data_IF_385279085513
#
_entry.id   IF_385279085513
#
_cell.length_a   1.000
_cell.length_b   1.000
_cell.length_c   1.000
_cell.angle_alpha   90.00
_cell.angle_beta   90.00
_cell.angle_gamma   90.00
#
_symmetry.space_group_name_H-M   'P 1'
#
loop_
_entity.id
_entity.type
_entity.pdbx_description
1 polymer ?
#
# COMPACT_ATOMS: atom_id res chain seq x y z
N UNK A 1 25.23 17.35 -5.23
CA UNK A 1 24.26 17.73 -5.54
C UNK A 1 23.29 18.83 -4.32
N UNK A 2 22.44 19.59 -5.57
CA UNK A 2 21.94 20.77 -5.06
C UNK A 2 20.03 20.43 -4.91
N UNK A 3 19.80 21.38 -4.16
CA UNK A 3 18.19 21.40 -4.10
C UNK A 3 17.96 22.67 -4.69
N UNK A 4 17.28 23.18 -5.63
CA UNK A 4 16.73 24.45 -5.90
C UNK A 4 15.01 24.85 -5.58
N UNK A 5 14.90 25.45 -4.79
CA UNK A 5 13.28 25.73 -4.78
C UNK A 5 12.87 27.05 -5.46
N UNK A 6 11.84 26.86 -6.47
CA UNK A 6 11.65 27.98 -7.30
C UNK A 6 10.23 28.46 -6.60
N UNK A 7 10.15 29.44 -6.86
CA UNK A 7 8.39 30.52 -6.96
C UNK A 7 8.49 31.52 -7.45
N UNK A 8 7.40 31.54 -8.20
CA UNK A 8 7.07 32.88 -9.23
C UNK A 8 5.43 33.42 -8.44
N UNK A 9 5.21 34.41 -8.44
CA UNK A 9 4.14 35.08 -8.11
C UNK A 9 4.14 36.39 -8.92
N UNK A 10 2.55 36.81 -9.23
CA UNK A 10 1.76 38.01 -9.93
C UNK A 10 1.40 39.17 -8.92
N UNK A 11 2.19 40.07 -8.75
CA UNK A 11 1.82 41.40 -8.41
C UNK A 11 0.65 42.12 -9.09
N UNK A 12 -0.92 41.95 -8.79
CA UNK A 12 -1.78 42.79 -9.47
C UNK A 12 -1.51 44.08 -9.04
N UNK A 13 -1.46 44.74 -8.33
CA UNK A 13 -1.29 45.68 -7.34
C UNK A 13 -0.57 46.86 -8.19
N UNK A 14 0.69 46.37 -8.65
CA UNK A 14 1.87 46.93 -9.31
C UNK A 14 1.52 46.87 -10.78
N UNK A 15 1.00 46.09 -11.67
CA UNK A 15 1.30 45.08 -12.87
C UNK A 15 2.28 44.59 -13.23
N UNK A 16 3.12 43.92 -11.97
CA UNK A 16 3.94 43.62 -12.13
C UNK A 16 4.22 41.46 -11.88
N UNK A 17 5.74 41.32 -11.53
CA UNK A 17 5.54 39.82 -11.48
C UNK A 17 6.99 39.45 -11.07
N UNK A 18 7.08 38.53 -9.74
CA UNK A 18 8.08 38.41 -9.23
C UNK A 18 8.69 36.89 -9.41
N UNK A 19 9.83 36.74 -9.16
CA UNK A 19 10.54 35.38 -9.18
C UNK A 19 11.47 35.52 -8.36
N UNK A 20 10.82 34.01 -7.34
CA UNK A 20 12.09 33.75 -5.98
C UNK A 20 12.83 32.52 -6.52
N UNK A 21 14.45 32.03 -6.04
CA UNK A 21 14.95 31.01 -6.49
C UNK A 21 15.87 30.97 -4.80
N UNK A 22 15.87 29.82 -4.33
CA UNK A 22 16.44 28.91 -2.83
C UNK A 22 17.12 27.87 -3.43
N UNK A 23 18.50 28.23 -2.87
CA UNK A 23 19.81 26.75 -3.41
C UNK A 23 20.14 26.55 -1.95
N UNK A 24 19.82 25.08 -1.65
CA UNK A 24 20.07 24.17 -0.48
C UNK A 24 21.50 23.25 -1.51
N UNK A 25 22.87 22.88 -0.08
CA UNK A 25 23.69 21.64 -0.64
C UNK A 25 22.96 20.64 -0.70
N UNK A 26 23.64 19.99 -0.44
CA UNK A 26 23.02 18.11 -0.05
C UNK A 26 22.99 18.10 1.80
N UNK A 27 23.72 18.95 2.14
CA UNK A 27 23.65 19.25 3.95
C UNK A 27 22.72 19.83 4.61
N UNK A 28 22.30 20.10 3.60
CA UNK A 28 20.80 21.49 4.04
C UNK A 28 21.45 22.62 4.51
N UNK A 29 22.73 23.19 4.07
CA UNK A 29 22.82 24.27 3.98
C UNK A 29 22.42 25.48 2.84
N UNK A 30 22.00 26.92 3.27
CA UNK A 30 21.54 27.45 1.95
C UNK A 30 23.11 27.73 1.46
N UNK A 31 22.74 27.69 -0.02
CA UNK A 31 24.18 27.79 -0.85
C UNK A 31 24.11 29.72 -1.35
N UNK A 32 22.97 29.37 -1.98
CA UNK A 32 22.56 31.18 -2.66
C UNK A 32 21.26 31.21 -2.55
N UNK A 33 20.24 32.37 -2.69
CA UNK A 33 18.85 32.53 -2.50
C UNK A 33 19.21 34.02 -3.73
N UNK A 34 18.14 34.11 -4.90
CA UNK A 34 18.17 35.30 -5.61
C UNK A 34 16.56 35.94 -5.57
N UNK A 35 16.50 36.94 -6.15
CA UNK A 35 14.72 37.18 -6.60
C UNK A 35 14.89 38.38 -7.43
N UNK A 36 14.21 37.96 -8.40
CA UNK A 36 13.48 39.46 -9.71
C UNK A 36 12.43 39.50 -9.17
N UNK A 37 12.02 41.19 -9.90
CA UNK A 37 10.80 41.77 -9.93
C UNK A 37 11.04 42.61 -11.59
N UNK A 38 9.73 42.21 -12.26
CA UNK A 38 9.39 42.53 -13.45
C UNK A 38 8.30 43.47 -13.46
N UNK A 39 8.41 44.84 -13.88
CA UNK A 39 7.04 45.30 -14.16
C UNK A 39 6.42 44.60 -16.03
N UNK A 40 5.17 45.51 -15.81
CA UNK A 40 4.40 44.26 -17.22
C UNK A 40 3.81 43.21 -16.30
N UNK A 41 2.13 42.66 -16.91
CA UNK A 41 1.27 41.60 -16.51
C UNK A 41 1.54 40.74 -17.17
N UNK A 42 1.66 39.56 -16.45
CA UNK A 42 1.65 38.17 -16.82
C UNK A 42 0.66 36.86 -16.12
N UNK A 43 0.57 35.88 -16.87
CA UNK A 43 0.24 34.91 -16.25
C UNK A 43 1.05 34.39 -15.20
N UNK A 44 0.50 33.50 -13.97
CA UNK A 44 1.18 33.18 -12.87
C UNK A 44 1.78 31.81 -13.82
N UNK A 45 1.47 31.28 -14.49
CA UNK A 45 2.46 29.72 -14.76
C UNK A 45 3.25 30.55 -15.26
N UNK A 46 2.95 31.53 -16.55
CA UNK A 46 4.40 32.23 -16.91
C UNK A 46 5.20 32.47 -15.89
N UNK A 47 4.95 33.17 -15.03
CA UNK A 47 5.92 33.77 -13.72
C UNK A 47 6.53 32.75 -13.45
N UNK A 48 5.63 31.21 -12.84
CA UNK A 48 7.10 30.24 -12.72
C UNK A 48 7.81 29.60 -13.81
N UNK A 49 7.08 29.56 -14.86
CA UNK A 49 8.60 28.93 -16.03
C UNK A 49 9.63 29.76 -15.72
N UNK A 50 9.67 31.55 -15.58
CA UNK A 50 10.58 32.44 -15.54
C UNK A 50 11.16 31.98 -14.50
N UNK A 51 10.53 31.77 -13.57
CA UNK A 51 11.43 31.24 -12.09
C UNK A 51 12.28 29.87 -12.59
N UNK A 52 11.90 28.74 -13.21
CA UNK A 52 12.71 27.69 -13.82
C UNK A 52 13.84 27.93 -14.46
N UNK A 53 13.37 28.72 -15.56
CA UNK A 53 14.52 29.31 -16.11
C UNK A 53 15.84 29.51 -15.79
N UNK A 54 15.57 30.82 -15.04
CA UNK A 54 16.21 31.22 -13.98
C UNK A 54 17.37 30.10 -13.20
N UNK A 55 16.62 29.29 -12.55
CA UNK A 55 17.12 28.15 -11.71
C UNK A 55 18.12 27.70 -12.71
N UNK A 56 17.25 27.62 -14.19
CA UNK A 56 18.20 26.62 -14.70
C UNK A 56 19.34 27.16 -15.45
N UNK A 57 19.39 28.85 -15.54
CA UNK A 57 20.73 29.20 -15.96
C UNK A 57 21.54 28.90 -15.34
N UNK A 58 20.97 29.72 -13.68
CA UNK A 58 22.26 29.45 -12.72
C UNK A 58 23.20 28.02 -12.55
N UNK A 59 22.02 26.93 -12.30
CA UNK A 59 22.84 25.56 -12.59
C UNK A 59 23.95 25.56 -13.97
N UNK A 60 23.64 26.08 -15.16
CA UNK A 60 24.45 25.89 -15.91
C UNK A 60 25.57 26.69 -15.79
N UNK A 61 25.42 27.86 -14.99
CA UNK A 61 26.53 28.36 -14.55
C UNK A 61 27.89 27.78 -13.88
N UNK A 62 27.57 26.63 -13.04
CA UNK A 62 28.37 26.07 -12.09
C UNK A 62 28.56 24.51 -12.50
N UNK A 63 28.88 24.96 -13.55
CA UNK A 63 29.57 23.75 -13.91
C UNK A 63 29.36 22.34 -13.69
N UNK A 64 28.94 22.15 -12.87
CA UNK A 64 28.14 20.77 -12.17
C UNK A 64 28.14 19.50 -12.65
N UNK A 65 28.20 18.22 -12.54
CA UNK A 65 28.33 17.13 -13.25
C UNK A 65 26.76 16.61 -13.46
N UNK A 66 26.50 15.72 -14.69
CA UNK A 66 25.39 15.61 -15.00
C UNK A 66 24.44 15.24 -14.08
N UNK A 67 22.84 15.62 -14.38
CA UNK A 67 21.70 15.43 -13.78
C UNK A 67 21.83 13.36 -13.18
N UNK A 68 21.23 13.19 -12.34
CA UNK A 68 21.16 11.90 -11.84
C UNK A 68 19.48 11.70 -11.11
N UNK A 69 19.11 10.78 -11.38
CA UNK A 69 17.98 10.36 -10.35
C UNK A 69 18.21 10.65 -8.93
N UNK A 70 17.39 11.53 -8.35
CA UNK A 70 18.03 11.14 -6.66
C UNK A 70 16.30 10.92 -6.22
N UNK A 71 16.64 9.74 -5.35
CA UNK A 71 15.53 9.39 -3.73
C UNK A 71 15.51 10.04 -3.31
N UNK A 72 14.63 10.66 -2.45
CA UNK A 72 14.07 11.73 -1.40
C UNK A 72 14.35 10.97 -0.17
N UNK A 73 13.75 9.63 0.04
CA UNK A 73 13.86 8.73 1.29
C UNK A 73 15.03 7.97 1.31
N UNK A 74 15.77 7.74 0.74
CA UNK A 74 17.35 7.52 0.72
C UNK A 74 18.60 8.42 1.48
N UNK A 75 19.64 7.90 2.13
CA UNK A 75 20.58 9.21 2.26
C UNK A 75 21.35 9.01 1.36
N UNK A 76 21.22 7.80 0.10
CA UNK A 76 22.50 8.06 -0.78
C UNK A 76 21.75 8.26 -2.11
N UNK A 77 20.75 8.25 -1.80
CA UNK A 77 19.70 9.09 -2.73
C UNK A 77 19.22 7.72 -3.93
N UNK A 78 19.37 6.47 -3.82
CA UNK A 78 19.04 5.10 -4.17
C UNK A 78 17.97 4.75 -4.57
N UNK A 79 16.59 4.57 -5.63
CA UNK A 79 15.76 4.15 -5.40
C UNK A 79 16.06 2.28 -5.34
N UNK A 80 14.94 1.90 -3.98
CA UNK A 80 15.34 0.45 -4.80
C UNK A 80 13.95 -0.49 -3.92
N UNK A 81 13.28 -0.74 -4.28
CA UNK A 81 12.33 -2.08 -4.10
C UNK A 81 11.89 -2.12 -2.40
N UNK A 82 12.89 -2.52 -2.20
CA UNK A 82 12.98 -2.60 -0.53
C UNK A 82 12.66 -1.26 0.43
N UNK A 83 13.25 0.07 0.12
CA UNK A 83 13.11 0.96 0.51
C UNK A 83 11.62 1.35 0.36
N UNK A 84 11.19 1.44 -1.13
CA UNK A 84 9.63 2.01 -1.40
C UNK A 84 8.85 1.01 -0.79
N UNK A 85 9.10 -0.44 -0.62
CA UNK A 85 8.02 -1.33 0.06
C UNK A 85 7.77 -0.92 1.20
N UNK A 86 9.16 -0.80 2.44
CA UNK A 86 9.03 -0.01 3.88
C UNK A 86 8.39 1.12 3.93
N UNK A 87 8.70 2.21 3.13
CA UNK A 87 7.81 3.50 3.40
C UNK A 87 6.16 3.25 2.89
N UNK A 88 5.66 2.70 1.96
CA UNK A 88 4.58 1.79 1.89
C UNK A 88 3.71 1.40 3.18
N UNK A 89 4.65 0.29 3.82
CA UNK A 89 4.20 -0.29 4.84
C UNK A 89 4.17 1.24 5.95
N UNK A 90 5.03 2.00 6.80
CA UNK A 90 4.85 2.70 7.68
C UNK A 90 3.75 3.60 6.80
N UNK A 91 3.42 3.97 6.13
CA UNK A 91 2.20 4.97 5.14
C UNK A 91 0.93 4.75 5.39
N UNK A 92 0.68 2.63 5.55
CA UNK A 92 -0.26 2.28 5.91
C UNK A 92 -0.78 2.33 7.13
N UNK A 93 -0.11 2.85 8.41
CA UNK A 93 -0.10 2.61 9.48
C UNK A 93 -0.33 0.99 10.44
N UNK A 94 -0.59 0.74 11.39
CA UNK A 94 -0.61 0.07 11.51
C UNK A 94 -2.28 -0.88 11.59
N UNK A 95 -2.19 -1.29 9.96
CA UNK A 95 -4.00 -1.76 9.99
C UNK A 95 -3.60 -3.36 10.23
N UNK A 96 -3.75 -3.92 11.50
CA UNK A 96 -3.91 -5.09 11.35
C UNK A 96 -2.89 -6.60 10.79
N UNK A 97 -2.29 -5.87 10.35
CA UNK A 97 -1.29 -6.51 9.71
C UNK A 97 -0.45 -7.85 10.97
N UNK A 98 -0.47 -7.23 11.70
CA UNK A 98 0.31 -8.04 13.04
C UNK A 98 -0.07 -8.95 13.05
N UNK A 99 -1.98 -9.43 13.40
CA UNK A 99 -2.65 -9.94 13.15
C UNK A 99 -2.57 -11.29 12.47
N UNK A 100 -2.41 -10.60 10.70
CA UNK A 100 -2.26 -11.75 10.27
C UNK A 100 -1.05 -12.44 9.81
N UNK A 101 0.01 -11.65 10.20
CA UNK A 101 1.11 -12.28 10.85
C UNK A 101 1.65 -12.99 11.35
N UNK A 102 0.96 -13.44 12.68
CA UNK A 102 0.98 -13.69 13.81
C UNK A 102 -0.09 -15.54 13.87
N UNK A 103 -0.93 -14.83 12.75
CA UNK A 103 -1.95 -15.83 12.49
C UNK A 103 -1.28 -16.80 11.28
N UNK A 104 -0.47 -16.39 10.33
CA UNK A 104 0.01 -17.28 9.34
C UNK A 104 1.81 -17.88 9.86
N UNK A 105 2.29 -17.49 10.98
CA UNK A 105 2.78 -17.95 11.36
C UNK A 105 2.68 -18.91 12.59
N UNK A 106 2.03 -19.22 12.68
CA UNK A 106 0.75 -20.06 13.76
C UNK A 106 0.57 -21.09 11.97
N UNK A 107 -0.02 -20.84 11.32
CA UNK A 107 -0.69 -21.44 10.39
C UNK A 107 0.25 -22.61 10.12
N UNK A 108 1.61 -22.16 9.82
CA UNK A 108 2.80 -22.79 9.16
C UNK A 108 3.35 -24.07 9.99
N UNK A 109 3.27 -23.83 10.72
CA UNK A 109 3.38 -24.44 11.80
C UNK A 109 2.96 -26.19 12.34
N UNK A 110 1.65 -25.93 11.49
CA UNK A 110 0.53 -27.14 12.27
C UNK A 110 1.22 -28.14 11.58
N UNK A 111 0.80 -29.42 11.71
CA UNK A 111 1.48 -30.64 10.84
C UNK A 111 -0.01 -31.26 9.82
N UNK A 112 0.01 -30.12 9.13
CA UNK A 112 -1.27 -30.51 8.16
C UNK A 112 -0.92 -30.44 6.81
N UNK A 113 -1.66 -31.35 5.93
CA UNK A 113 -1.24 -31.67 4.51
C UNK A 113 -1.36 -30.07 3.78
N UNK A 114 -0.12 -30.14 3.19
CA UNK A 114 0.21 -28.80 2.22
C UNK A 114 -1.50 -28.42 1.87
N UNK A 115 -2.13 -28.56 1.06
CA UNK A 115 -3.14 -28.28 0.37
C UNK A 115 -4.31 -27.88 1.38
N UNK A 116 -4.53 -28.45 2.61
CA UNK A 116 -5.33 -28.11 3.50
C UNK A 116 -4.55 -26.03 4.20
N UNK A 117 -3.40 -26.54 4.45
CA UNK A 117 -2.36 -24.99 4.88
C UNK A 117 -2.42 -23.65 3.69
N UNK A 118 -2.76 -24.46 2.18
CA UNK A 118 -2.58 -23.61 1.46
C UNK A 118 -4.12 -22.74 1.11
N UNK A 119 -5.42 -23.62 1.59
CA UNK A 119 -6.56 -23.44 1.75
C UNK A 119 -6.73 -22.22 3.21
N UNK A 120 -6.55 -22.87 4.03
CA UNK A 120 -6.28 -21.72 5.49
C UNK A 120 -5.87 -20.48 5.10
N UNK A 121 -4.76 -20.64 4.52
CA UNK A 121 -3.80 -19.02 3.98
C UNK A 121 -4.78 -18.50 3.19
N UNK A 122 -5.45 -19.27 1.80
CA UNK A 122 -6.15 -18.10 1.26
C UNK A 122 -7.03 -17.87 2.11
N UNK A 123 -8.16 -18.43 3.31
CA UNK A 123 -9.17 -18.55 3.74
C UNK A 123 -8.72 -17.34 4.65
N UNK A 124 -7.86 -16.89 5.65
CA UNK A 124 -7.62 -15.82 6.41
C UNK A 124 -6.73 -14.59 5.44
N UNK A 125 -6.19 -14.95 4.68
CA UNK A 125 -5.81 -13.45 3.94
C UNK A 125 -6.92 -12.92 3.10
N UNK A 126 -8.41 -13.69 2.57
CA UNK A 126 -8.98 -12.68 2.46
C UNK A 126 -8.95 -12.74 0.43
N UNK A 127 -8.37 -14.19 0.48
CA UNK A 127 -7.76 -14.12 -1.20
C UNK A 127 -9.10 -15.26 -1.88
N UNK A 128 -9.73 -15.80 -0.82
CA UNK A 128 -10.88 -16.88 -1.73
C UNK A 128 -12.28 -15.59 -2.16
N UNK A 129 -12.47 -16.24 -3.20
CA UNK A 129 -13.32 -15.56 -4.36
C UNK A 129 -14.60 -15.55 -3.71
N UNK A 130 -14.87 -15.11 -2.36
CA UNK A 130 -16.33 -15.03 -1.46
C UNK A 130 -17.48 -13.99 -2.16
N UNK A 131 -18.43 -14.06 -2.01
CA UNK A 131 -19.14 -12.54 -2.68
C UNK A 131 -18.74 -11.32 -1.66
N UNK A 132 -18.53 -11.46 -1.00
CA UNK A 132 -17.70 -10.25 0.55
C UNK A 132 -16.65 -9.94 -0.51
N UNK A 133 -15.64 -10.89 -0.94
CA UNK A 133 -14.39 -10.33 -0.97
C UNK A 133 -14.51 -9.89 -2.85
N UNK A 134 -15.24 -10.55 -3.11
CA UNK A 134 -15.60 -9.88 -4.96
C UNK A 134 -16.53 -8.50 -4.96
N UNK A 135 -17.22 -8.28 -3.68
CA UNK A 135 -17.74 -6.85 -3.62
C UNK A 135 -16.60 -5.93 -3.22
N UNK A 136 -15.72 -6.25 -2.32
CA UNK A 136 -14.95 -5.55 -1.47
C UNK A 136 -14.09 -4.73 -2.74
N UNK A 137 -13.80 -5.73 -4.15
CA UNK A 137 -13.09 -5.40 -4.87
C UNK A 137 -13.46 -4.93 -6.21
N UNK A 138 -14.87 -4.96 -5.84
CA UNK A 138 -15.62 -3.93 -6.92
C UNK A 138 -16.09 -5.12 -8.59
N UNK A 139 -15.85 -6.45 -8.06
CA UNK A 139 -15.79 -7.13 -8.95
C UNK A 139 -17.80 -7.54 -9.65
N UNK A 140 -18.17 -7.24 -8.41
CA UNK A 140 -19.43 -7.66 -7.97
C UNK A 140 -20.19 -6.69 -7.74
N UNK A 141 -21.67 -6.14 -7.91
CA UNK A 141 -22.21 -5.35 -7.40
C UNK A 141 -23.86 -6.14 -7.34
N UNK A 142 -24.19 -6.33 -6.06
CA UNK A 142 -25.32 -6.99 -5.60
C UNK A 142 -25.01 -8.26 -4.60
N UNK A 143 -26.04 -8.74 -4.36
CA UNK A 143 -26.60 -9.15 -3.18
C UNK A 143 -25.23 -10.34 -2.31
N UNK A 144 -24.52 -10.24 -1.41
CA UNK A 144 -23.23 -11.12 -0.71
C UNK A 144 -24.28 -12.09 0.28
N UNK A 145 -25.44 -12.30 0.66
CA UNK A 145 -26.10 -13.48 1.22
C UNK A 145 -25.39 -14.93 0.34
N UNK A 146 -25.09 -16.00 1.36
CA UNK A 146 -24.55 -16.86 1.47
C UNK A 146 -25.77 -18.04 0.50
N UNK A 147 -25.27 -18.37 -0.90
CA UNK A 147 -26.26 -19.19 -1.54
C UNK A 147 -26.83 -20.63 -1.30
N UNK A 148 -26.14 -21.23 0.10
CA UNK A 148 -26.00 -22.35 -0.03
C UNK A 148 -27.26 -22.03 1.76
N UNK A 149 -27.75 -21.25 2.43
CA UNK A 149 -28.30 -20.87 3.34
C UNK A 149 -29.12 -19.76 3.29
N UNK A 150 -28.82 -18.77 2.57
CA UNK A 150 -29.58 -17.15 2.45
C UNK A 150 -29.46 -16.45 3.64
N UNK A 151 -29.13 -16.72 4.49
CA UNK A 151 -29.31 -15.82 6.05
C UNK A 151 -28.33 -15.11 6.43
N UNK A 152 -27.23 -15.57 5.79
CA UNK A 152 -25.79 -14.62 6.47
C UNK A 152 -25.10 -14.12 5.13
N UNK A 153 -24.18 -13.09 5.47
CA UNK A 153 -22.98 -12.78 4.40
C UNK A 153 -22.40 -14.17 3.87
N UNK A 154 -21.49 -13.93 2.49
CA UNK A 154 -20.77 -15.09 2.16
C UNK A 154 -19.18 -15.13 2.31
N UNK A 155 -19.01 -15.01 3.53
CA UNK A 155 -17.51 -15.23 4.11
C UNK A 155 -16.51 -16.34 4.13
N UNK A 156 -15.38 -16.46 4.14
CA UNK A 156 -15.04 -17.60 4.18
C UNK A 156 -14.92 -18.49 5.72
N UNK A 157 -14.77 -17.65 6.57
CA UNK A 157 -15.17 -18.23 8.09
C UNK A 157 -16.68 -18.62 7.73
N UNK A 158 -18.11 -17.96 7.44
CA UNK A 158 -19.02 -18.52 7.06
C UNK A 158 -18.92 -19.99 6.21
N UNK A 159 -18.55 -19.55 4.67
CA UNK A 159 -18.85 -21.04 4.16
C UNK A 159 -17.97 -22.16 4.64
N UNK A 160 -16.85 -22.31 5.79
CA UNK A 160 -16.38 -23.06 6.11
C UNK A 160 -16.78 -23.83 7.21
N UNK A 161 -17.37 -22.83 8.35
CA UNK A 161 -17.25 -22.96 9.58
C UNK A 161 -19.15 -22.35 10.43
N UNK A 162 -19.32 -21.64 9.83
CA UNK A 162 -20.72 -21.24 10.50
C UNK A 162 -21.87 -21.54 9.54
N UNK A 163 -22.03 -21.87 8.40
CA UNK A 163 -22.88 -22.03 7.21
C UNK A 163 -23.20 -23.42 8.20
N UNK A 164 -24.72 -23.51 8.07
CA UNK A 164 -25.81 -24.52 8.42
C UNK A 164 -24.57 -26.05 7.54
N UNK A 165 -24.81 -25.80 6.17
CA UNK A 165 -24.40 -27.03 5.17
C UNK A 165 -22.74 -27.41 6.01
N UNK A 166 -22.50 -26.65 5.91
CA UNK A 166 -20.52 -26.21 6.50
C UNK A 166 -20.66 -27.76 7.80
N UNK A 167 -21.38 -27.29 8.84
CA UNK A 167 -21.52 -27.89 10.13
C UNK A 167 -21.92 -29.50 9.88
N UNK A 168 -23.23 -29.25 9.13
CA UNK A 168 -23.79 -30.98 8.87
C UNK A 168 -22.52 -31.77 7.87
N UNK A 169 -21.74 -30.92 6.58
CA UNK A 169 -20.75 -31.85 6.74
C UNK A 169 -19.63 -32.51 7.72
N UNK A 170 -19.69 -31.42 8.13
CA UNK A 170 -18.24 -31.22 9.53
C UNK A 170 -18.81 -32.68 10.68
N UNK A 171 -19.82 -32.52 10.63
CA UNK A 171 -20.22 -33.97 11.84
C UNK A 171 -20.87 -35.18 11.09
N UNK A 172 -20.80 -34.83 9.73
CA UNK A 172 -20.68 -36.31 9.20
C UNK A 172 -19.25 -36.80 8.82
N UNK A 173 -18.34 -36.07 8.56
CA UNK A 173 -16.67 -36.43 8.26
C UNK A 173 -16.49 -37.07 9.54
N UNK A 174 -17.02 -36.50 11.02
CA UNK A 174 -16.73 -36.46 12.34
C UNK A 174 -17.26 -37.90 12.43
N UNK A 175 -18.37 -38.23 12.42
CA UNK A 175 -19.26 -39.28 12.40
C UNK A 175 -18.69 -40.32 11.85
N UNK A 176 -17.96 -40.59 10.64
CA UNK A 176 -17.30 -41.36 9.40
C UNK A 176 -15.87 -41.65 10.48
N UNK A 177 -14.97 -40.33 11.07
CA UNK A 177 -13.79 -41.19 11.38
C UNK A 177 -13.95 -41.80 12.50
N UNK A 178 -15.51 -41.22 13.34
CA UNK A 178 -15.23 -41.73 14.56
C UNK A 178 -15.55 -43.59 14.85
N UNK A 179 -16.60 -43.73 13.30
CA UNK A 179 -16.75 -44.95 13.27
C UNK A 179 -15.39 -46.16 12.85
N UNK A 180 -14.98 -45.11 12.28
CA UNK A 180 -13.57 -46.07 11.65
C UNK A 180 -12.44 -46.45 12.62
N UNK A 181 -12.44 -45.48 13.31
CA UNK A 181 -11.51 -45.52 14.80
C UNK A 181 -12.30 -46.67 15.91
N UNK A 182 -13.09 -46.85 15.68
CA UNK A 182 -14.09 -47.92 16.62
C UNK A 182 -13.84 -49.36 15.96
N UNK A 183 -14.29 -49.50 14.68
CA UNK A 183 -13.41 -50.57 13.90
C UNK A 183 -12.31 -51.11 13.85
N UNK A 184 -11.44 -50.52 14.03
CA UNK A 184 -10.10 -50.30 14.21
C UNK A 184 -9.60 -50.65 15.65
N UNK A 185 -10.75 -50.87 16.44
CA UNK A 185 -10.46 -51.29 17.87
C UNK A 185 -9.81 -50.24 18.71
N UNK A 186 -9.49 -49.03 18.21
CA UNK A 186 -9.30 -47.88 19.33
C UNK A 186 -10.69 -47.85 20.38
N UNK A 187 -10.68 -48.18 21.60
CA UNK A 187 -11.78 -47.87 22.49
C UNK A 187 -11.07 -46.63 23.19
N UNK A 188 -12.02 -45.75 23.05
CA UNK A 188 -12.19 -43.97 23.10
C UNK A 188 -12.29 -44.38 24.97
N UNK A 189 -11.76 -44.37 25.43
CA UNK A 189 -11.97 -44.06 26.86
C UNK A 189 -11.54 -42.47 27.21
N UNK A 190 -12.46 -41.84 27.13
CA UNK A 190 -12.47 -40.26 27.85
C UNK A 190 -12.96 -40.90 29.43
#
# INVERSE_FOLDING_TARGET
MFKINVDGDVFQATNGYGAGVIVWDYQGRLVEAFSVYKMGGTQSKVAKIICIKKALRWHEGKNVQEDHWYWIKDRVGVYTVKIAYHLLQQLKGNDGLDHLYDFLKSLWQLQLPPRVKDLLWRAGSNFLPTKVQLRSRHVVRGDTTCSLWNSALESALHLFVNCNFAQNCWRKALQTVLKALLQLGFNMAF
#
